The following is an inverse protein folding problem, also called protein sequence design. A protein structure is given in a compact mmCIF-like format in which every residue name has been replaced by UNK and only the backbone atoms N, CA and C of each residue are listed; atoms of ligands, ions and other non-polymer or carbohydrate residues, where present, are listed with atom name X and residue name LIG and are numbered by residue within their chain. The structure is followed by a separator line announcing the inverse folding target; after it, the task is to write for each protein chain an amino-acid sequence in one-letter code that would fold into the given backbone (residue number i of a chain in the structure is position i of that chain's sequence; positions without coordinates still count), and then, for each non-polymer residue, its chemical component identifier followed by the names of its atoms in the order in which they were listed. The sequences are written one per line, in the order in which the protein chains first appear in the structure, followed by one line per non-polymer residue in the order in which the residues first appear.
data_IF_418165490395
#
_entry.id   IF_418165490395
#
_cell.length_a   1.000
_cell.length_b   1.000
_cell.length_c   1.000
_cell.angle_alpha   90.00
_cell.angle_beta   90.00
_cell.angle_gamma   90.00
#
_symmetry.space_group_name_H-M   'P 1'
#
loop_
_entity.id
_entity.type
_entity.pdbx_description
1 polymer ?
2 polymer ?
3 polymer ?
4 water ?
#
# COMPACT_ATOMS: atom_id res chain seq x y z
N UNK A 1 17.27 -3.90 15.69
CA UNK A 1 18.05 -4.65 14.66
C UNK A 1 18.65 -3.78 13.54
N UNK A 2 19.20 -4.49 12.55
CA UNK A 2 19.84 -3.92 11.38
C UNK A 2 18.86 -3.03 10.62
N UNK A 3 19.33 -1.87 10.21
CA UNK A 3 18.49 -0.93 9.50
C UNK A 3 18.94 -0.81 8.04
N UNK A 4 17.98 -0.78 7.11
CA UNK A 4 18.24 -0.61 5.67
C UNK A 4 17.47 0.62 5.24
N UNK A 5 18.20 1.66 4.87
CA UNK A 5 17.56 2.91 4.48
C UNK A 5 17.66 3.15 2.98
N UNK A 6 16.53 3.25 2.25
CA UNK A 6 16.61 3.52 0.80
C UNK A 6 16.58 4.99 0.50
N UNK A 7 17.22 5.44 -0.57
CA UNK A 7 17.13 6.84 -0.96
C UNK A 7 17.08 6.89 -2.45
N UNK A 8 16.21 7.77 -3.03
CA UNK A 8 15.33 8.62 -2.24
C UNK A 8 14.12 7.77 -1.98
N UNK A 9 13.22 8.21 -1.10
CA UNK A 9 12.04 7.42 -0.88
C UNK A 9 11.12 7.50 -2.11
N UNK A 10 11.14 8.62 -2.82
CA UNK A 10 10.30 8.81 -4.00
C UNK A 10 11.15 9.50 -5.06
N UNK A 11 10.87 9.26 -6.34
CA UNK A 11 11.72 9.81 -7.38
C UNK A 11 10.92 9.98 -8.62
N UNK A 12 11.04 11.12 -9.28
CA UNK A 12 10.27 11.31 -10.54
C UNK A 12 11.22 11.19 -11.74
N UNK A 13 10.73 10.67 -12.86
CA UNK A 13 11.60 10.48 -14.00
C UNK A 13 10.79 10.31 -15.26
N UNK A 14 11.47 10.30 -16.40
CA UNK A 14 10.77 10.12 -17.66
C UNK A 14 11.38 8.96 -18.40
N UNK A 15 10.62 8.39 -19.34
CA UNK A 15 11.09 7.28 -20.15
C UNK A 15 12.42 7.72 -20.79
N UNK A 16 13.42 6.84 -20.74
CA UNK A 16 14.71 7.16 -21.28
C UNK A 16 15.66 7.67 -20.21
N UNK A 17 15.18 8.08 -19.04
CA UNK A 17 16.19 8.54 -18.08
C UNK A 17 17.04 7.41 -17.46
N UNK A 18 18.11 7.82 -16.79
CA UNK A 18 18.98 6.93 -16.09
C UNK A 18 18.69 7.26 -14.65
N UNK A 19 18.30 6.27 -13.84
CA UNK A 19 18.07 6.58 -12.45
C UNK A 19 18.90 5.67 -11.57
N UNK A 20 19.16 6.10 -10.36
CA UNK A 20 19.91 5.22 -9.52
C UNK A 20 19.28 5.40 -8.17
N UNK A 21 19.04 4.26 -7.51
CA UNK A 21 18.40 4.17 -6.21
C UNK A 21 19.49 3.64 -5.30
N UNK A 22 19.59 4.15 -4.08
CA UNK A 22 20.62 3.62 -3.22
C UNK A 22 20.08 3.04 -1.91
N UNK A 23 20.80 2.10 -1.30
CA UNK A 23 20.34 1.46 -0.08
C UNK A 23 21.54 1.35 0.84
N UNK A 24 21.39 1.82 2.06
CA UNK A 24 22.49 1.83 3.04
C UNK A 24 22.11 1.01 4.25
N UNK A 25 23.04 0.18 4.70
CA UNK A 25 22.77 -0.67 5.85
C UNK A 25 23.48 -0.15 7.10
N UNK A 26 22.87 -0.34 8.26
CA UNK A 26 23.48 0.15 9.51
C UNK A 26 24.74 -0.60 9.95
N UNK A 27 24.90 -1.84 9.49
CA UNK A 27 26.07 -2.69 9.77
C UNK A 27 26.34 -3.37 8.42
N UNK A 28 27.57 -3.81 8.18
CA UNK A 28 27.90 -4.44 6.90
C UNK A 28 27.17 -5.74 6.64
N UNK A 29 26.66 -5.91 5.43
CA UNK A 29 25.93 -7.11 5.04
C UNK A 29 26.67 -7.85 3.92
N UNK A 30 27.98 -7.59 3.79
CA UNK A 30 28.80 -8.20 2.75
C UNK A 30 28.12 -8.01 1.42
N UNK A 31 27.98 -9.04 0.59
CA UNK A 31 27.31 -8.87 -0.70
C UNK A 31 25.88 -9.46 -0.69
N UNK A 32 25.37 -9.81 0.49
CA UNK A 32 24.06 -10.45 0.59
C UNK A 32 22.91 -9.45 0.52
N UNK A 33 22.66 -8.95 -0.68
CA UNK A 33 21.67 -7.95 -0.87
C UNK A 33 20.98 -8.14 -2.18
N UNK A 34 19.67 -7.98 -2.19
CA UNK A 34 18.93 -8.20 -3.42
C UNK A 34 18.06 -7.00 -3.75
N UNK A 35 17.83 -6.76 -5.04
CA UNK A 35 16.92 -5.68 -5.45
C UNK A 35 15.71 -6.25 -6.13
N UNK A 36 14.56 -5.62 -5.90
CA UNK A 36 13.30 -6.05 -6.52
C UNK A 36 12.54 -4.87 -7.07
N UNK A 37 11.71 -5.15 -8.05
CA UNK A 37 10.86 -4.14 -8.64
C UNK A 37 9.43 -4.67 -8.39
N UNK A 38 8.54 -3.83 -7.91
CA UNK A 38 7.17 -4.30 -7.70
C UNK A 38 6.22 -3.33 -8.36
N UNK A 39 5.44 -3.85 -9.28
CA UNK A 39 4.47 -3.05 -9.97
C UNK A 39 3.17 -3.12 -9.19
N UNK A 40 2.35 -2.07 -9.28
CA UNK A 40 1.08 -2.11 -8.53
C UNK A 40 0.30 -3.42 -8.79
N UNK A 41 -0.31 -3.94 -7.73
CA UNK A 41 -1.09 -5.17 -7.83
C UNK A 41 -0.33 -6.48 -8.06
N UNK A 42 1.00 -6.43 -8.17
CA UNK A 42 1.77 -7.64 -8.41
C UNK A 42 2.79 -7.91 -7.30
N UNK A 43 3.34 -9.13 -7.26
CA UNK A 43 4.34 -9.45 -6.24
C UNK A 43 5.69 -8.81 -6.63
N UNK A 44 6.61 -8.68 -5.69
CA UNK A 44 7.90 -8.10 -6.06
C UNK A 44 8.58 -9.04 -7.07
N UNK A 45 9.43 -8.52 -7.96
CA UNK A 45 10.13 -9.39 -8.91
C UNK A 45 11.62 -9.14 -8.70
N UNK A 46 12.37 -10.23 -8.59
CA UNK A 46 13.82 -10.20 -8.39
C UNK A 46 14.53 -9.60 -9.61
N UNK A 47 15.38 -8.61 -9.41
CA UNK A 47 16.15 -7.99 -10.49
C UNK A 47 17.61 -8.39 -10.36
N UNK A 48 18.18 -8.16 -9.18
CA UNK A 48 19.60 -8.36 -8.88
C UNK A 48 19.75 -9.11 -7.57
N UNK A 49 20.56 -10.17 -7.58
CA UNK A 49 20.85 -10.97 -6.38
C UNK A 49 22.34 -10.87 -6.05
N UNK A 50 22.66 -11.08 -4.78
CA UNK A 50 24.08 -11.05 -4.37
C UNK A 50 24.72 -9.72 -4.79
N UNK A 51 24.03 -8.60 -4.51
CA UNK A 51 24.48 -7.20 -4.81
C UNK A 51 24.70 -6.80 -6.24
N UNK A 52 25.20 -7.70 -7.08
CA UNK A 52 25.43 -7.27 -8.44
C UNK A 52 25.12 -8.27 -9.51
N UNK A 53 24.71 -9.51 -9.18
CA UNK A 53 24.46 -10.49 -10.25
C UNK A 53 23.10 -10.25 -10.92
N UNK A 54 23.06 -10.30 -12.25
CA UNK A 54 21.83 -10.04 -12.94
C UNK A 54 21.00 -11.29 -12.93
N UNK A 55 19.77 -11.21 -12.44
CA UNK A 55 18.91 -12.38 -12.40
C UNK A 55 18.54 -12.78 -13.81
N UNK A 56 18.45 -14.09 -14.04
CA UNK A 56 18.13 -14.62 -15.35
C UNK A 56 16.78 -14.15 -15.89
N UNK A 57 16.79 -13.60 -17.10
CA UNK A 57 15.56 -13.16 -17.71
C UNK A 57 15.27 -11.71 -17.40
N UNK A 58 16.13 -11.08 -16.59
CA UNK A 58 15.94 -9.68 -16.25
C UNK A 58 16.71 -8.83 -17.29
N UNK A 59 16.05 -7.80 -17.83
CA UNK A 59 16.71 -6.95 -18.84
C UNK A 59 18.00 -6.28 -18.40
N UNK A 60 18.94 -6.21 -19.34
CA UNK A 60 20.26 -5.68 -19.06
C UNK A 60 20.32 -4.22 -18.64
N UNK A 61 19.28 -3.42 -18.85
CA UNK A 61 19.35 -2.03 -18.38
C UNK A 61 19.44 -1.96 -16.86
N UNK A 62 19.19 -3.08 -16.17
CA UNK A 62 19.24 -3.04 -14.70
C UNK A 62 20.61 -3.44 -14.24
N UNK A 63 21.14 -2.67 -13.32
CA UNK A 63 22.46 -2.98 -12.84
C UNK A 63 22.59 -2.74 -11.34
N UNK A 64 23.31 -3.61 -10.66
CA UNK A 64 23.52 -3.37 -9.25
C UNK A 64 25.00 -3.41 -8.86
N UNK A 65 25.43 -2.51 -7.97
CA UNK A 65 26.80 -2.50 -7.49
C UNK A 65 26.87 -2.17 -5.98
N UNK A 66 28.06 -2.30 -5.40
CA UNK A 66 28.28 -2.03 -4.00
C UNK A 66 28.38 -3.31 -3.15
N UNK A 67 28.87 -3.15 -1.92
CA UNK A 67 29.02 -4.23 -0.93
C UNK A 67 29.21 -3.58 0.46
N UNK A 68 29.11 -4.34 1.56
CA UNK A 68 29.29 -3.71 2.86
C UNK A 68 28.06 -2.96 3.37
N UNK A 69 28.08 -1.63 3.32
CA UNK A 69 26.97 -0.84 3.80
C UNK A 69 26.31 0.04 2.76
N UNK A 70 26.83 0.06 1.56
CA UNK A 70 26.23 0.94 0.56
C UNK A 70 26.03 0.28 -0.79
N UNK A 71 24.79 0.26 -1.29
CA UNK A 71 24.48 -0.39 -2.54
C UNK A 71 23.65 0.54 -3.40
N UNK A 72 23.73 0.32 -4.70
CA UNK A 72 23.01 1.10 -5.67
C UNK A 72 22.47 0.22 -6.80
N UNK A 73 21.28 0.59 -7.25
CA UNK A 73 20.61 -0.07 -8.37
C UNK A 73 20.52 1.04 -9.42
N UNK A 74 20.93 0.78 -10.65
CA UNK A 74 20.71 1.82 -11.60
C UNK A 74 20.00 1.22 -12.76
N UNK A 75 19.06 1.96 -13.31
CA UNK A 75 18.35 1.51 -14.47
C UNK A 75 18.93 2.51 -15.46
N UNK A 76 19.56 2.00 -16.52
CA UNK A 76 20.24 2.93 -17.43
C UNK A 76 19.31 3.68 -18.37
N UNK A 77 18.29 3.01 -18.91
CA UNK A 77 17.31 3.65 -19.81
C UNK A 77 15.90 3.26 -19.33
N UNK A 78 15.30 4.08 -18.48
CA UNK A 78 13.94 3.79 -17.95
C UNK A 78 12.90 3.50 -19.00
N UNK A 79 12.20 2.38 -18.85
CA UNK A 79 11.12 2.00 -19.77
C UNK A 79 9.77 2.20 -19.02
N UNK A 80 8.62 2.27 -19.73
CA UNK A 80 7.34 2.48 -19.03
C UNK A 80 7.02 1.49 -17.90
N UNK A 81 7.39 0.23 -18.07
CA UNK A 81 7.16 -0.75 -17.02
C UNK A 81 8.00 -0.52 -15.77
N UNK A 82 8.93 0.43 -15.79
CA UNK A 82 9.78 0.68 -14.64
C UNK A 82 9.23 1.68 -13.65
N UNK A 83 8.06 2.23 -13.98
CA UNK A 83 7.41 3.20 -13.10
C UNK A 83 6.84 2.23 -12.09
N UNK A 84 7.41 2.26 -10.89
CA UNK A 84 7.01 1.24 -9.93
C UNK A 84 7.72 1.56 -8.66
N UNK A 85 7.63 0.63 -7.70
CA UNK A 85 8.32 0.80 -6.42
C UNK A 85 9.44 -0.27 -6.33
N UNK A 86 10.62 0.16 -5.93
CA UNK A 86 11.77 -0.71 -5.82
C UNK A 86 12.13 -0.97 -4.39
N UNK A 87 12.54 -2.19 -4.07
CA UNK A 87 12.96 -2.50 -2.72
C UNK A 87 14.30 -3.20 -2.66
N UNK A 88 15.10 -2.93 -1.62
CA UNK A 88 16.35 -3.71 -1.46
C UNK A 88 16.07 -4.63 -0.26
N UNK A 89 16.76 -5.76 -0.18
CA UNK A 89 16.64 -6.74 0.91
C UNK A 89 18.02 -7.28 1.30
N UNK A 90 18.26 -7.31 2.58
CA UNK A 90 19.50 -7.75 3.13
C UNK A 90 19.26 -9.23 3.56
N UNK A 91 20.21 -10.15 3.30
CA UNK A 91 20.10 -11.55 3.69
C UNK A 91 21.33 -12.10 4.46
N UNK A 92 22.08 -11.20 5.05
CA UNK A 92 23.29 -11.55 5.82
C UNK A 92 22.97 -11.87 7.28
N UNK A 93 22.00 -11.12 7.84
CA UNK A 93 21.58 -11.26 9.24
C UNK A 93 20.08 -11.51 9.34
N UNK A 94 19.66 -12.29 10.34
CA UNK A 94 18.24 -12.53 10.57
C UNK A 94 17.85 -11.42 11.54
N UNK A 95 16.67 -10.82 11.34
CA UNK A 95 15.75 -11.12 10.25
C UNK A 95 16.26 -10.49 8.96
N UNK A 96 15.88 -11.09 7.83
CA UNK A 96 16.23 -10.67 6.48
C UNK A 96 15.51 -9.39 6.00
N UNK A 97 15.83 -8.26 6.60
CA UNK A 97 15.23 -6.94 6.30
C UNK A 97 15.05 -6.41 4.90
N UNK A 98 14.00 -5.63 4.74
CA UNK A 98 13.69 -4.95 3.50
C UNK A 98 13.84 -3.47 3.74
N UNK A 99 14.24 -2.73 2.71
CA UNK A 99 14.29 -1.29 2.85
C UNK A 99 12.86 -0.71 2.74
N UNK A 100 12.72 0.59 2.93
CA UNK A 100 11.38 1.22 2.93
C UNK A 100 10.79 1.36 1.56
N UNK A 101 11.58 1.10 0.54
CA UNK A 101 11.04 1.24 -0.81
C UNK A 101 11.25 2.61 -1.46
N UNK A 102 11.39 2.66 -2.78
CA UNK A 102 11.45 3.94 -3.43
C UNK A 102 10.52 3.87 -4.60
N UNK A 103 9.57 4.81 -4.64
CA UNK A 103 8.53 4.93 -5.66
C UNK A 103 9.08 5.70 -6.86
N UNK A 104 8.94 5.17 -8.05
CA UNK A 104 9.46 5.89 -9.19
C UNK A 104 8.20 6.21 -10.00
N UNK A 105 7.92 7.50 -10.22
CA UNK A 105 6.71 7.87 -10.95
C UNK A 105 7.00 8.86 -12.14
N UNK A 106 6.03 9.06 -13.01
CA UNK A 106 6.16 9.88 -14.19
C UNK A 106 6.38 11.35 -13.82
N UNK A 107 7.50 11.95 -14.22
CA UNK A 107 7.73 13.35 -13.89
C UNK A 107 6.82 14.25 -14.73
N UNK A 108 6.42 15.38 -14.18
CA UNK A 108 5.60 16.35 -14.89
C UNK A 108 5.84 17.62 -14.09
N UNK A 109 5.29 18.54 -14.68
CA UNK A 109 5.51 19.84 -14.04
C UNK A 109 4.77 19.91 -12.70
N UNK A 110 5.42 20.78 -11.71
CA UNK A 110 4.80 20.94 -10.43
C UNK A 110 3.40 21.54 -10.58
N UNK A 111 2.44 20.97 -9.86
CA UNK A 111 1.08 21.46 -9.87
C UNK A 111 0.54 21.43 -8.46
N UNK A 112 0.09 22.60 -7.99
CA UNK A 112 -0.47 22.72 -6.64
C UNK A 112 -1.85 22.09 -6.64
N UNK A 113 -2.28 21.62 -5.48
CA UNK A 113 -3.62 21.00 -5.44
C UNK A 113 -4.73 22.03 -5.41
N UNK A 114 -5.90 21.69 -5.93
CA UNK A 114 -7.07 22.56 -5.82
C UNK A 114 -7.64 21.95 -4.52
N UNK A 115 -7.88 22.75 -3.51
CA UNK A 115 -8.37 22.24 -2.24
C UNK A 115 -9.81 22.61 -2.01
N UNK A 116 -10.58 21.67 -1.44
CA UNK A 116 -12.00 21.83 -1.14
C UNK A 116 -12.31 21.19 0.21
N UNK A 117 -13.18 21.82 1.00
CA UNK A 117 -13.57 21.29 2.30
C UNK A 117 -15.07 21.06 2.29
N UNK A 118 -15.49 19.89 2.76
CA UNK A 118 -16.87 19.53 2.75
C UNK A 118 -17.36 19.32 4.15
N UNK A 119 -18.45 20.02 4.56
CA UNK A 119 -18.97 19.83 5.93
C UNK A 119 -19.78 18.55 5.97
N UNK A 120 -20.06 18.05 7.16
CA UNK A 120 -20.86 16.81 7.16
C UNK A 120 -22.31 17.08 6.75
N UNK A 121 -22.91 16.10 6.08
CA UNK A 121 -24.30 16.22 5.67
C UNK A 121 -25.24 16.14 6.90
N UNK A 122 -26.36 16.84 6.81
CA UNK A 122 -27.36 16.81 7.85
C UNK A 122 -27.83 15.41 7.99
N UNK A 123 -27.81 14.64 6.91
CA UNK A 123 -28.26 13.27 6.97
C UNK A 123 -27.32 12.46 7.87
N UNK A 124 -26.01 12.66 7.73
CA UNK A 124 -25.07 11.91 8.59
C UNK A 124 -25.27 12.36 10.03
N UNK A 125 -25.28 13.67 10.25
CA UNK A 125 -25.46 14.21 11.61
C UNK A 125 -26.62 13.55 12.39
N UNK A 126 -27.75 13.29 11.72
CA UNK A 126 -28.91 12.64 12.38
C UNK A 126 -28.55 11.25 12.88
N UNK A 127 -27.52 10.63 12.32
CA UNK A 127 -27.13 9.31 12.78
C UNK A 127 -26.13 9.43 13.93
N UNK A 128 -25.79 10.66 14.27
CA UNK A 128 -24.85 10.85 15.38
C UNK A 128 -23.37 10.99 15.07
N UNK A 129 -22.97 10.88 13.81
CA UNK A 129 -21.56 11.04 13.50
C UNK A 129 -21.34 12.21 12.54
N UNK A 130 -20.14 12.76 12.54
CA UNK A 130 -19.84 13.87 11.70
C UNK A 130 -18.53 13.65 10.97
N UNK A 131 -18.61 13.58 9.64
CA UNK A 131 -17.40 13.42 8.83
C UNK A 131 -17.06 14.70 8.08
N UNK A 132 -15.86 15.22 8.27
CA UNK A 132 -15.50 16.40 7.54
C UNK A 132 -14.46 15.91 6.55
N UNK A 133 -14.69 16.14 5.25
CA UNK A 133 -13.73 15.69 4.27
C UNK A 133 -13.03 16.83 3.56
N UNK A 134 -11.76 16.62 3.29
CA UNK A 134 -10.94 17.60 2.61
C UNK A 134 -10.43 16.95 1.37
N UNK A 135 -10.52 17.65 0.24
CA UNK A 135 -10.02 17.10 -0.98
C UNK A 135 -8.88 17.95 -1.55
N UNK A 136 -7.80 17.30 -1.97
CA UNK A 136 -6.65 17.91 -2.61
C UNK A 136 -6.71 17.26 -3.99
N UNK A 137 -7.08 18.06 -5.00
CA UNK A 137 -7.25 17.54 -6.34
C UNK A 137 -6.14 17.82 -7.37
N UNK A 138 -5.76 16.81 -8.14
CA UNK A 138 -4.73 16.93 -9.17
C UNK A 138 -3.45 17.72 -8.83
N UNK A 139 -2.61 17.20 -7.94
CA UNK A 139 -1.37 17.91 -7.60
C UNK A 139 -0.14 17.05 -7.99
N UNK A 140 1.04 17.63 -7.88
CA UNK A 140 2.31 16.94 -8.19
C UNK A 140 3.45 17.82 -7.70
N UNK A 141 4.46 17.24 -7.05
CA UNK A 141 4.64 15.83 -6.74
C UNK A 141 3.69 15.25 -5.68
N UNK A 142 3.77 13.93 -5.47
CA UNK A 142 2.90 13.24 -4.56
C UNK A 142 2.87 13.69 -3.10
N UNK A 143 4.00 14.10 -2.54
CA UNK A 143 3.99 14.47 -1.15
C UNK A 143 3.13 15.73 -0.86
N UNK A 144 2.25 15.59 0.14
CA UNK A 144 1.37 16.67 0.51
C UNK A 144 1.12 16.45 1.97
N UNK A 145 0.83 17.51 2.72
CA UNK A 145 0.55 17.39 4.13
C UNK A 145 -0.75 18.15 4.46
N UNK A 146 -1.65 17.44 5.11
CA UNK A 146 -2.95 17.93 5.50
C UNK A 146 -2.99 17.99 6.99
N UNK A 147 -3.39 19.15 7.50
CA UNK A 147 -3.51 19.34 8.94
C UNK A 147 -4.91 19.87 9.31
N UNK A 148 -5.66 19.11 10.09
CA UNK A 148 -6.99 19.56 10.48
C UNK A 148 -6.89 20.44 11.72
N UNK A 149 -7.68 21.51 11.72
CA UNK A 149 -7.76 22.41 12.86
C UNK A 149 -9.25 22.68 13.14
N UNK A 150 -9.63 22.62 14.40
CA UNK A 150 -10.99 22.85 14.85
C UNK A 150 -10.87 24.01 15.87
N UNK A 151 -11.53 25.14 15.63
CA UNK A 151 -11.42 26.28 16.56
C UNK A 151 -9.92 26.44 16.94
N UNK A 152 -9.07 26.35 15.94
CA UNK A 152 -7.63 26.48 16.11
C UNK A 152 -6.88 25.40 16.83
N UNK A 153 -7.56 24.35 17.27
CA UNK A 153 -6.85 23.26 17.92
C UNK A 153 -6.39 22.33 16.83
N UNK A 154 -5.13 21.94 16.93
CA UNK A 154 -4.52 21.03 15.98
C UNK A 154 -5.13 19.64 16.20
N UNK A 155 -5.64 19.00 15.15
CA UNK A 155 -6.26 17.70 15.36
C UNK A 155 -5.26 16.55 15.18
N UNK A 156 -5.46 15.47 15.92
CA UNK A 156 -4.56 14.36 15.77
C UNK A 156 -5.22 13.04 16.14
N UNK A 157 -4.97 12.01 15.36
CA UNK A 157 -5.52 10.70 15.66
C UNK A 157 -6.96 10.50 15.28
N UNK A 158 -7.59 11.50 14.68
CA UNK A 158 -9.01 11.36 14.32
C UNK A 158 -9.33 11.59 12.82
N UNK A 159 -8.31 11.39 11.96
CA UNK A 159 -8.50 11.55 10.54
C UNK A 159 -7.81 10.42 9.80
N UNK A 160 -8.23 10.19 8.57
CA UNK A 160 -7.63 9.15 7.74
C UNK A 160 -7.62 9.68 6.34
N UNK A 161 -6.58 9.32 5.58
CA UNK A 161 -6.48 9.78 4.22
C UNK A 161 -6.06 8.65 3.27
N UNK A 162 -6.41 8.81 2.00
CA UNK A 162 -5.99 7.88 0.97
C UNK A 162 -5.64 8.72 -0.29
N UNK A 163 -4.76 8.19 -1.13
CA UNK A 163 -4.26 8.88 -2.32
C UNK A 163 -4.54 8.02 -3.56
N UNK A 164 -4.98 8.61 -4.65
CA UNK A 164 -5.18 7.84 -5.86
C UNK A 164 -3.83 7.44 -6.48
N UNK A 165 -3.84 6.51 -7.41
CA UNK A 165 -2.61 6.15 -8.11
C UNK A 165 -2.39 7.28 -9.13
N UNK A 166 -1.13 7.47 -9.58
CA UNK A 166 -0.80 8.54 -10.53
C UNK A 166 -1.73 8.47 -11.71
N UNK A 167 -2.31 9.59 -12.12
CA UNK A 167 -3.24 9.56 -13.24
C UNK A 167 -2.51 9.27 -14.56
N UNK A 168 -2.98 8.33 -15.38
CA UNK A 168 -2.30 8.00 -16.63
C UNK A 168 -2.27 9.11 -17.71
N UNK A 169 -3.13 10.11 -17.59
CA UNK A 169 -3.15 11.22 -18.57
C UNK A 169 -2.49 12.50 -17.99
N UNK A 170 -2.87 12.82 -16.76
CA UNK A 170 -2.42 13.98 -15.97
C UNK A 170 -1.03 13.89 -15.37
N UNK A 171 -0.76 12.68 -14.86
CA UNK A 171 0.47 12.40 -14.08
C UNK A 171 0.34 13.05 -12.72
N UNK A 172 -0.87 13.46 -12.34
CA UNK A 172 -1.07 14.12 -11.03
C UNK A 172 -1.68 13.10 -10.04
N UNK A 173 -1.74 13.47 -8.76
CA UNK A 173 -2.36 12.62 -7.74
C UNK A 173 -3.47 13.43 -7.10
N UNK A 174 -4.36 12.75 -6.41
CA UNK A 174 -5.43 13.43 -5.67
C UNK A 174 -5.45 12.77 -4.27
N UNK A 175 -5.84 13.54 -3.27
CA UNK A 175 -5.86 13.02 -1.91
C UNK A 175 -7.15 13.41 -1.17
N UNK A 176 -7.74 12.44 -0.49
CA UNK A 176 -8.92 12.63 0.28
C UNK A 176 -8.61 12.43 1.73
N UNK A 177 -8.94 13.40 2.59
CA UNK A 177 -8.76 13.20 4.01
C UNK A 177 -10.08 13.41 4.79
N UNK A 178 -10.46 12.42 5.61
CA UNK A 178 -11.66 12.48 6.41
C UNK A 178 -11.39 12.71 7.91
N UNK A 179 -11.95 13.81 8.47
CA UNK A 179 -11.89 14.08 9.91
C UNK A 179 -13.24 13.53 10.48
N UNK A 180 -13.18 12.67 11.49
CA UNK A 180 -14.38 12.08 12.05
C UNK A 180 -14.60 12.44 13.53
N UNK A 181 -15.78 12.92 13.88
CA UNK A 181 -16.05 13.30 15.25
C UNK A 181 -17.47 12.88 15.58
N UNK A 182 -17.77 12.70 16.85
CA UNK A 182 -19.16 12.43 17.19
C UNK A 182 -19.99 13.71 16.88
N UNK A 183 -21.28 13.54 16.69
CA UNK A 183 -22.13 14.67 16.43
C UNK A 183 -21.96 15.62 17.60
N UNK A 184 -21.96 15.08 18.82
CA UNK A 184 -21.79 15.95 19.98
C UNK A 184 -20.57 16.83 19.94
N UNK A 185 -19.38 16.26 19.76
CA UNK A 185 -18.14 17.05 19.69
C UNK A 185 -18.25 18.03 18.54
N UNK A 186 -18.79 17.55 17.44
CA UNK A 186 -18.91 18.40 16.28
C UNK A 186 -19.60 19.68 16.68
N UNK A 187 -20.71 19.54 17.38
CA UNK A 187 -21.55 20.67 17.78
C UNK A 187 -20.88 21.61 18.75
N UNK A 188 -19.83 21.17 19.43
CA UNK A 188 -19.17 22.02 20.38
C UNK A 188 -18.14 22.96 19.79
N UNK A 189 -18.05 23.07 18.47
CA UNK A 189 -17.03 23.94 17.87
C UNK A 189 -17.55 24.64 16.65
N UNK A 190 -16.85 25.66 16.16
CA UNK A 190 -17.35 26.37 14.98
C UNK A 190 -16.47 26.35 13.74
N UNK A 191 -15.19 26.66 13.88
CA UNK A 191 -14.31 26.73 12.71
C UNK A 191 -13.60 25.42 12.39
N UNK A 192 -13.99 24.78 11.30
CA UNK A 192 -13.41 23.53 10.83
C UNK A 192 -12.52 23.90 9.68
N UNK A 193 -11.21 23.63 9.82
CA UNK A 193 -10.23 23.99 8.81
C UNK A 193 -9.33 22.87 8.34
N UNK A 194 -9.04 22.85 7.05
CA UNK A 194 -8.15 21.88 6.42
C UNK A 194 -6.95 22.71 5.90
N UNK A 195 -5.79 22.55 6.53
CA UNK A 195 -4.58 23.27 6.15
C UNK A 195 -3.72 22.39 5.24
N UNK A 196 -3.31 22.90 4.09
CA UNK A 196 -2.56 22.08 3.15
C UNK A 196 -1.20 22.60 2.77
N UNK A 197 -0.16 21.77 2.91
CA UNK A 197 1.19 22.18 2.55
C UNK A 197 1.60 21.33 1.36
N UNK A 198 2.20 21.98 0.37
CA UNK A 198 2.63 21.28 -0.82
C UNK A 198 3.66 22.10 -1.55
N UNK A 199 4.52 21.42 -2.28
CA UNK A 199 5.58 22.11 -2.97
C UNK A 199 5.10 23.20 -3.93
N UNK A 200 3.97 22.99 -4.59
CA UNK A 200 3.48 23.98 -5.52
C UNK A 200 2.77 25.18 -4.88
N UNK A 201 2.70 25.22 -3.56
CA UNK A 201 2.02 26.31 -2.92
C UNK A 201 3.06 27.16 -2.23
N UNK A 202 3.08 28.45 -2.61
CA UNK A 202 4.00 29.40 -2.02
C UNK A 202 3.98 29.26 -0.48
N UNK A 203 2.80 29.22 0.12
CA UNK A 203 2.71 29.03 1.56
C UNK A 203 1.45 28.18 1.69
N UNK A 204 1.21 27.63 2.88
CA UNK A 204 0.04 26.78 3.16
C UNK A 204 -1.29 27.43 2.84
N UNK A 205 -2.19 26.65 2.28
CA UNK A 205 -3.47 27.17 1.98
C UNK A 205 -4.46 26.56 2.98
N UNK A 206 -5.40 27.37 3.45
CA UNK A 206 -6.39 26.85 4.36
C UNK A 206 -7.81 27.04 3.78
N UNK A 207 -8.61 25.97 3.82
CA UNK A 207 -9.99 26.02 3.39
C UNK A 207 -10.77 25.70 4.63
N UNK A 208 -11.80 26.49 4.92
CA UNK A 208 -12.61 26.27 6.09
C UNK A 208 -14.01 26.78 6.00
N UNK A 209 -14.77 26.44 7.03
CA UNK A 209 -16.14 26.85 7.19
C UNK A 209 -16.50 26.96 8.68
N UNK A 210 -17.55 27.72 8.97
CA UNK A 210 -18.01 27.83 10.34
C UNK A 210 -19.24 26.97 10.39
N UNK A 211 -19.27 26.05 11.34
CA UNK A 211 -20.40 25.15 11.49
C UNK A 211 -21.68 25.92 11.75
N UNK A 212 -22.76 25.41 11.18
CA UNK A 212 -24.05 26.02 11.37
C UNK A 212 -24.27 27.39 10.74
N UNK A 213 -23.22 28.01 10.22
CA UNK A 213 -23.42 29.30 9.61
C UNK A 213 -24.35 29.06 8.44
N UNK A 214 -25.54 29.81 8.19
CA UNK A 214 -26.52 29.61 7.13
C UNK A 214 -26.93 30.88 6.41
N UNK B 1 10.50 -24.68 -14.29
CA UNK B 1 9.71 -23.48 -13.87
C UNK B 1 9.14 -23.65 -12.44
N UNK B 2 9.53 -22.69 -11.61
CA UNK B 2 9.10 -22.66 -10.24
C UNK B 2 7.89 -21.78 -10.06
N UNK B 3 6.87 -22.27 -9.40
CA UNK B 3 5.75 -21.42 -9.14
C UNK B 3 5.30 -21.70 -7.68
N UNK B 4 4.78 -20.66 -7.02
CA UNK B 4 4.26 -20.80 -5.65
C UNK B 4 2.93 -20.10 -5.63
N UNK B 5 2.04 -20.58 -4.75
CA UNK B 5 0.74 -19.97 -4.57
C UNK B 5 0.22 -20.12 -3.11
N UNK B 6 -0.19 -18.98 -2.57
CA UNK B 6 -0.69 -18.90 -1.21
C UNK B 6 -2.20 -19.19 -1.12
N UNK B 7 -2.63 -19.86 -0.05
CA UNK B 7 -4.07 -20.07 0.14
C UNK B 7 -4.37 -19.97 1.66
N UNK B 8 -5.61 -19.61 1.99
CA UNK B 8 -6.05 -19.52 3.38
C UNK B 8 -7.30 -18.64 3.43
N UNK B 9 -7.78 -18.26 4.62
CA UNK B 9 -8.98 -17.43 4.72
C UNK B 9 -8.74 -15.95 4.36
N UNK B 10 -9.67 -15.33 3.60
CA UNK B 10 -9.45 -13.92 3.26
C UNK B 10 -9.80 -13.03 4.42
N UNK B 11 -10.63 -13.54 5.29
CA UNK B 11 -11.09 -12.77 6.43
C UNK B 11 -10.85 -13.50 7.73
N UNK B 12 -10.36 -12.79 8.73
CA UNK B 12 -10.16 -13.40 10.01
C UNK B 12 -10.47 -12.42 11.09
N UNK B 13 -11.00 -12.90 12.20
CA UNK B 13 -11.35 -12.03 13.33
C UNK B 13 -10.24 -11.94 14.37
N UNK B 14 -10.13 -10.79 15.02
CA UNK B 14 -9.15 -10.52 16.05
C UNK B 14 -9.19 -11.66 17.06
N UNK B 15 -8.02 -11.94 17.64
CA UNK B 15 -7.68 -13.00 18.60
C UNK B 15 -7.65 -14.35 17.92
N UNK B 16 -8.20 -14.47 16.72
CA UNK B 16 -8.17 -15.78 16.09
C UNK B 16 -6.80 -16.19 15.55
N UNK B 17 -6.73 -17.45 15.14
CA UNK B 17 -5.54 -18.03 14.58
C UNK B 17 -5.65 -18.13 13.05
N UNK B 18 -4.59 -17.66 12.38
CA UNK B 18 -4.51 -17.64 10.94
C UNK B 18 -3.50 -18.65 10.45
N UNK B 19 -3.95 -19.55 9.58
CA UNK B 19 -3.13 -20.59 8.98
C UNK B 19 -3.09 -20.32 7.47
N UNK B 20 -1.89 -20.13 6.95
CA UNK B 20 -1.66 -19.86 5.55
C UNK B 20 -0.83 -21.00 4.99
N UNK B 21 -1.22 -21.44 3.78
CA UNK B 21 -0.53 -22.50 3.10
C UNK B 21 0.12 -22.02 1.78
N UNK B 22 1.37 -22.44 1.57
CA UNK B 22 2.09 -22.12 0.36
C UNK B 22 2.24 -23.44 -0.33
N UNK B 23 1.63 -23.61 -1.51
CA UNK B 23 1.76 -24.89 -2.28
C UNK B 23 2.66 -24.51 -3.45
N UNK B 24 3.66 -25.32 -3.76
CA UNK B 24 4.57 -24.94 -4.84
C UNK B 24 4.85 -26.12 -5.79
N UNK B 25 5.49 -25.84 -6.93
CA UNK B 25 5.87 -26.90 -7.88
C UNK B 25 7.19 -26.42 -8.53
N UNK B 26 7.96 -27.33 -9.14
CA UNK B 26 9.24 -26.96 -9.74
C UNK B 26 10.46 -27.19 -8.84
N UNK B 27 10.25 -27.51 -7.57
CA UNK B 27 11.40 -27.78 -6.69
C UNK B 27 10.88 -28.63 -5.53
N UNK B 28 11.77 -29.19 -4.75
CA UNK B 28 11.30 -29.99 -3.66
C UNK B 28 11.92 -29.42 -2.41
N UNK B 29 11.23 -29.48 -1.28
CA UNK B 29 11.83 -28.96 -0.08
C UNK B 29 12.77 -30.01 0.47
N UNK B 30 13.14 -30.96 -0.37
CA UNK B 30 14.13 -31.91 0.03
C UNK B 30 15.37 -31.59 -0.83
N UNK B 31 15.27 -30.59 -1.72
CA UNK B 31 16.46 -30.29 -2.53
C UNK B 31 17.48 -29.61 -1.61
N UNK B 32 18.76 -29.76 -1.93
CA UNK B 32 19.81 -29.19 -1.10
C UNK B 32 19.74 -27.69 -0.84
N UNK B 33 19.77 -27.33 0.43
CA UNK B 33 19.74 -25.95 0.90
C UNK B 33 18.60 -25.05 0.48
N UNK B 34 17.57 -25.60 -0.14
CA UNK B 34 16.46 -24.74 -0.54
C UNK B 34 15.68 -24.15 0.65
N UNK B 35 15.12 -22.96 0.49
CA UNK B 35 14.30 -22.32 1.51
C UNK B 35 12.98 -21.81 0.92
N UNK B 36 12.00 -21.65 1.82
CA UNK B 36 10.73 -21.08 1.44
C UNK B 36 10.49 -20.09 2.61
N UNK B 37 10.19 -18.84 2.30
CA UNK B 37 9.99 -17.82 3.33
C UNK B 37 8.64 -17.19 3.11
N UNK B 38 8.22 -16.35 4.05
CA UNK B 38 6.96 -15.66 4.03
C UNK B 38 7.27 -14.18 4.26
N UNK B 39 6.62 -13.32 3.50
CA UNK B 39 6.81 -11.88 3.60
C UNK B 39 5.39 -11.25 3.53
N UNK B 40 5.14 -10.15 4.23
CA UNK B 40 3.78 -9.60 4.18
C UNK B 40 3.87 -8.14 3.77
N UNK B 41 2.74 -7.58 3.37
CA UNK B 41 2.74 -6.20 2.93
C UNK B 41 1.39 -5.55 3.29
N UNK B 42 1.32 -4.77 4.37
CA UNK B 42 0.05 -4.11 4.74
C UNK B 42 -0.31 -3.14 3.59
N UNK B 43 -1.60 -2.89 3.35
CA UNK B 43 -1.88 -1.97 2.21
C UNK B 43 -1.15 -0.62 2.26
N UNK B 44 -0.55 -0.26 1.14
CA UNK B 44 0.20 0.97 1.04
C UNK B 44 1.53 0.98 1.78
N UNK B 45 1.87 -0.10 2.50
CA UNK B 45 3.15 -0.11 3.23
C UNK B 45 4.31 -0.92 2.53
N UNK B 46 5.44 -0.98 3.21
CA UNK B 46 6.65 -1.67 2.77
C UNK B 46 6.56 -3.18 3.01
N UNK B 47 7.48 -3.94 2.43
CA UNK B 47 7.50 -5.37 2.63
C UNK B 47 8.04 -5.65 4.01
N UNK B 48 7.52 -6.68 4.64
CA UNK B 48 8.01 -7.05 5.97
C UNK B 48 8.28 -8.57 6.03
N UNK B 49 9.52 -8.91 6.37
CA UNK B 49 9.94 -10.30 6.41
C UNK B 49 9.34 -10.99 7.63
N UNK B 50 8.81 -12.22 7.45
CA UNK B 50 8.19 -12.94 8.57
C UNK B 50 8.92 -14.20 9.06
N UNK B 51 9.36 -15.04 8.14
CA UNK B 51 9.98 -16.28 8.53
C UNK B 51 10.50 -17.06 7.33
N UNK B 52 11.28 -18.07 7.59
CA UNK B 52 11.73 -18.89 6.46
C UNK B 52 12.01 -20.26 7.00
N UNK B 53 11.89 -21.27 6.14
CA UNK B 53 12.22 -22.64 6.54
C UNK B 53 13.03 -23.28 5.43
N UNK B 54 14.05 -24.05 5.79
CA UNK B 54 14.91 -24.73 4.79
C UNK B 54 14.64 -26.22 4.73
N UNK B 55 15.09 -26.85 3.65
CA UNK B 55 14.90 -28.27 3.47
C UNK B 55 15.55 -29.13 4.60
N UNK B 56 16.63 -28.67 5.26
CA UNK B 56 17.19 -29.44 6.36
C UNK B 56 16.40 -29.15 7.66
N UNK B 57 15.28 -28.42 7.51
CA UNK B 57 14.36 -28.09 8.55
C UNK B 57 14.75 -27.04 9.61
N UNK B 58 15.74 -26.20 9.32
CA UNK B 58 16.15 -25.11 10.22
C UNK B 58 15.00 -24.10 9.98
N UNK B 59 14.58 -23.40 11.04
CA UNK B 59 13.48 -22.42 10.97
C UNK B 59 13.96 -21.10 11.58
N UNK B 60 13.51 -19.96 11.05
CA UNK B 60 13.90 -18.67 11.63
C UNK B 60 12.68 -17.74 11.52
N UNK B 61 12.53 -16.88 12.51
CA UNK B 61 11.39 -16.01 12.58
C UNK B 61 11.76 -14.58 12.87
N UNK B 62 10.91 -13.70 12.40
CA UNK B 62 11.02 -12.30 12.69
C UNK B 62 11.00 -12.21 14.24
N UNK B 63 11.94 -11.48 14.84
CA UNK B 63 11.94 -11.36 16.32
C UNK B 63 10.67 -10.65 16.85
N UNK B 64 10.19 -9.66 16.14
CA UNK B 64 8.97 -8.97 16.53
C UNK B 64 7.70 -9.85 16.52
N UNK B 65 7.70 -10.96 15.78
CA UNK B 65 6.49 -11.79 15.70
C UNK B 65 6.72 -13.23 16.19
N UNK B 66 7.95 -13.48 16.62
CA UNK B 66 8.35 -14.80 17.04
C UNK B 66 7.31 -15.56 17.85
N UNK B 67 6.79 -14.93 18.91
CA UNK B 67 5.81 -15.62 19.75
C UNK B 67 4.49 -16.01 19.07
N UNK B 68 4.13 -15.35 17.97
CA UNK B 68 2.86 -15.69 17.33
C UNK B 68 3.03 -16.55 16.04
N UNK B 69 4.27 -16.79 15.59
CA UNK B 69 4.45 -17.56 14.37
C UNK B 69 4.98 -18.97 14.52
N UNK B 70 4.45 -19.86 13.68
CA UNK B 70 4.97 -21.21 13.60
C UNK B 70 5.10 -21.50 12.10
N UNK B 71 6.25 -21.96 11.63
CA UNK B 71 6.32 -22.29 10.22
C UNK B 71 6.66 -23.77 10.17
N UNK B 72 6.09 -24.48 9.22
CA UNK B 72 6.33 -25.92 9.16
C UNK B 72 6.33 -26.38 7.72
N UNK B 73 6.90 -27.53 7.41
CA UNK B 73 6.80 -27.95 6.03
C UNK B 73 6.22 -29.32 5.86
N UNK B 74 5.65 -29.58 4.69
CA UNK B 74 5.16 -30.92 4.42
C UNK B 74 5.76 -31.26 3.06
N UNK B 75 6.94 -31.85 3.12
CA UNK B 75 7.76 -32.16 1.99
C UNK B 75 7.08 -32.98 0.94
N UNK B 76 6.34 -34.00 1.38
CA UNK B 76 5.67 -34.88 0.44
C UNK B 76 4.48 -34.21 -0.22
N UNK B 77 3.90 -33.17 0.38
CA UNK B 77 2.79 -32.46 -0.28
C UNK B 77 3.28 -31.18 -0.99
N UNK B 78 4.59 -30.90 -0.93
CA UNK B 78 5.12 -29.66 -1.48
C UNK B 78 4.39 -28.45 -0.92
N UNK B 79 4.29 -28.38 0.38
CA UNK B 79 3.65 -27.24 1.01
C UNK B 79 4.42 -26.77 2.22
N UNK B 80 4.26 -25.48 2.50
CA UNK B 80 4.87 -24.85 3.68
C UNK B 80 3.73 -24.12 4.30
N UNK B 81 3.57 -24.30 5.60
CA UNK B 81 2.48 -23.68 6.32
C UNK B 81 3.03 -22.71 7.35
N UNK B 82 2.38 -21.56 7.47
CA UNK B 82 2.72 -20.54 8.42
C UNK B 82 1.44 -20.32 9.24
N UNK B 83 1.58 -20.48 10.55
CA UNK B 83 0.48 -20.28 11.48
C UNK B 83 0.75 -19.07 12.34
N UNK B 84 -0.16 -18.10 12.31
CA UNK B 84 -0.02 -16.90 13.11
C UNK B 84 -1.17 -16.88 14.12
N UNK B 85 -0.84 -16.79 15.40
CA UNK B 85 -1.87 -16.80 16.43
C UNK B 85 -2.20 -15.43 16.87
N UNK B 86 -3.34 -15.31 17.56
CA UNK B 86 -3.75 -14.03 18.14
C UNK B 86 -3.63 -12.83 17.19
N UNK B 87 -4.25 -12.94 16.04
CA UNK B 87 -4.14 -11.81 15.13
C UNK B 87 -4.93 -10.63 15.59
N UNK B 88 -4.52 -9.47 15.13
CA UNK B 88 -5.22 -8.24 15.44
C UNK B 88 -5.35 -7.46 14.11
N UNK B 89 -6.10 -6.37 14.08
CA UNK B 89 -6.24 -5.59 12.83
C UNK B 89 -4.96 -5.22 12.10
N UNK B 90 -3.88 -4.88 12.82
CA UNK B 90 -2.62 -4.51 12.16
C UNK B 90 -2.00 -5.67 11.35
N UNK B 91 -2.53 -6.87 11.52
CA UNK B 91 -2.04 -7.99 10.75
C UNK B 91 -2.74 -8.02 9.36
N UNK B 92 -3.61 -7.04 9.05
CA UNK B 92 -4.22 -7.13 7.73
C UNK B 92 -3.11 -6.77 6.73
N UNK B 93 -2.93 -7.62 5.73
CA UNK B 93 -1.86 -7.41 4.78
C UNK B 93 -2.00 -8.42 3.67
N UNK B 94 -1.22 -8.22 2.62
CA UNK B 94 -1.14 -9.24 1.59
C UNK B 94 0.09 -10.08 2.04
N UNK B 95 -0.09 -11.39 2.10
CA UNK B 95 0.95 -12.35 2.53
C UNK B 95 1.51 -13.09 1.33
N UNK B 96 2.84 -13.07 1.15
CA UNK B 96 3.49 -13.79 0.04
C UNK B 96 4.44 -14.89 0.56
N UNK B 97 4.51 -16.01 -0.13
CA UNK B 97 5.54 -17.00 0.21
C UNK B 97 6.54 -16.89 -0.95
N UNK B 98 7.77 -17.31 -0.74
CA UNK B 98 8.76 -17.17 -1.79
C UNK B 98 9.87 -18.24 -1.65
N UNK B 99 10.46 -18.56 -2.80
CA UNK B 99 11.52 -19.49 -2.92
C UNK B 99 12.84 -18.83 -2.73
N UNK B 100 13.74 -19.55 -2.07
CA UNK B 100 15.11 -19.12 -1.87
C UNK B 100 16.01 -20.28 -2.37
N UNK B 101 16.87 -19.99 -3.31
CA UNK B 101 17.77 -20.99 -3.84
C UNK B 101 18.76 -21.45 -2.80
N UNK B 102 19.25 -22.67 -2.96
CA UNK B 102 20.31 -23.19 -2.10
C UNK B 102 21.63 -22.98 -2.88
N UNK B 103 22.83 -23.20 -2.32
CA UNK B 103 24.06 -23.00 -3.11
C UNK B 103 24.14 -23.85 -4.36
N UNK B 104 24.78 -23.33 -5.39
CA UNK B 104 24.98 -24.13 -6.59
C UNK B 104 25.96 -25.25 -6.22
N UNK B 105 25.73 -26.44 -6.78
CA UNK B 105 26.60 -27.58 -6.55
C UNK B 105 27.22 -28.10 -7.89
N UNK B 106 28.38 -28.71 -7.78
CA UNK B 106 29.03 -29.26 -8.96
C UNK B 106 29.37 -30.66 -8.49
N UNK B 107 28.78 -31.65 -9.19
CA UNK B 107 28.95 -33.06 -8.82
C UNK B 107 28.67 -33.11 -7.30
N UNK B 108 27.52 -32.54 -6.92
CA UNK B 108 27.12 -32.56 -5.53
C UNK B 108 28.15 -31.99 -4.58
N UNK B 109 28.77 -30.89 -5.00
CA UNK B 109 29.70 -30.21 -4.13
C UNK B 109 29.32 -28.73 -4.21
N UNK B 110 29.04 -28.12 -3.06
CA UNK B 110 28.66 -26.70 -3.02
C UNK B 110 29.87 -25.88 -3.47
N UNK B 111 29.66 -25.04 -4.50
CA UNK B 111 30.73 -24.21 -5.06
C UNK B 111 30.38 -22.74 -5.16
N UNK B 112 29.08 -22.40 -5.10
CA UNK B 112 28.68 -20.99 -5.16
C UNK B 112 27.54 -20.66 -4.22
N UNK B 113 27.78 -19.72 -3.29
CA UNK B 113 26.71 -19.34 -2.39
C UNK B 113 26.00 -18.03 -2.82
N UNK B 114 26.55 -17.31 -3.80
CA UNK B 114 25.92 -16.10 -4.26
C UNK B 114 24.43 -16.31 -4.61
N UNK B 115 24.02 -17.43 -5.23
CA UNK B 115 22.59 -17.54 -5.53
C UNK B 115 21.61 -17.57 -4.35
N UNK B 116 22.09 -17.78 -3.13
CA UNK B 116 21.15 -17.78 -2.00
C UNK B 116 20.83 -16.38 -1.58
N UNK B 117 21.54 -15.39 -2.10
CA UNK B 117 21.25 -14.03 -1.64
C UNK B 117 20.14 -13.28 -2.38
N UNK B 118 18.92 -13.80 -2.22
CA UNK B 118 17.68 -13.21 -2.80
C UNK B 118 16.56 -14.22 -2.58
N UNK B 119 15.30 -13.75 -2.68
CA UNK B 119 14.17 -14.67 -2.69
C UNK B 119 13.85 -14.50 -4.19
N UNK B 120 14.14 -15.52 -4.99
CA UNK B 120 14.03 -15.45 -6.48
C UNK B 120 12.68 -15.62 -7.18
N UNK B 121 11.74 -16.34 -6.55
CA UNK B 121 10.42 -16.53 -7.15
C UNK B 121 9.38 -16.35 -6.05
N UNK B 122 8.37 -15.56 -6.38
CA UNK B 122 7.31 -15.23 -5.45
C UNK B 122 5.94 -15.72 -5.83
N UNK B 123 5.06 -15.93 -4.86
CA UNK B 123 3.70 -16.31 -5.20
C UNK B 123 2.95 -15.00 -5.45
N UNK B 124 1.77 -15.08 -6.06
CA UNK B 124 0.97 -13.87 -6.34
C UNK B 124 0.61 -13.10 -5.03
N UNK B 125 0.49 -13.78 -3.90
CA UNK B 125 0.14 -13.10 -2.66
C UNK B 125 -1.33 -13.32 -2.33
N UNK B 126 -1.63 -13.42 -1.05
CA UNK B 126 -3.00 -13.60 -0.66
C UNK B 126 -3.37 -12.48 0.34
N UNK B 127 -4.46 -11.82 0.04
CA UNK B 127 -4.94 -10.70 0.84
C UNK B 127 -5.72 -11.17 2.04
N UNK B 128 -5.30 -10.78 3.23
CA UNK B 128 -5.99 -11.17 4.45
C UNK B 128 -6.42 -9.91 5.24
N UNK B 129 -7.70 -9.89 5.59
CA UNK B 129 -8.27 -8.77 6.34
C UNK B 129 -8.64 -9.23 7.74
N UNK B 130 -8.17 -8.50 8.74
CA UNK B 130 -8.52 -8.86 10.11
C UNK B 130 -9.50 -7.83 10.67
N UNK B 131 -10.72 -8.29 10.89
CA UNK B 131 -11.79 -7.45 11.41
C UNK B 131 -12.86 -8.32 12.09
N UNK B 132 -13.45 -7.78 13.16
CA UNK B 132 -14.50 -8.53 13.84
C UNK B 132 -15.83 -8.23 13.17
N UNK B 133 -16.00 -7.34 12.07
CA UNK B 133 -17.25 -6.98 11.42
C UNK B 133 -18.04 -8.06 10.67
N UNK B 134 -19.15 -7.91 10.74
CA UNK B 134 -20.03 -8.79 9.95
C UNK B 134 -20.32 -8.03 8.65
N UNK B 135 -20.75 -8.76 7.62
CA UNK B 135 -21.10 -8.11 6.38
C UNK B 135 -22.06 -6.94 6.67
N UNK B 136 -21.85 -5.80 6.00
CA UNK B 136 -22.69 -4.64 6.21
C UNK B 136 -22.66 -3.61 5.05
N UNK B 137 -23.83 -3.16 4.63
CA UNK B 137 -23.91 -2.18 3.55
C UNK B 137 -23.55 -0.76 3.98
N UNK B 138 -23.02 0.06 3.05
CA UNK B 138 -22.62 1.45 3.31
C UNK B 138 -23.78 2.43 3.47
N UNK B 139 -23.52 3.52 4.18
CA UNK B 139 -24.46 4.62 4.29
C UNK B 139 -23.84 5.56 3.25
N UNK B 140 -24.66 6.21 2.43
CA UNK B 140 -24.06 7.08 1.45
C UNK B 140 -24.45 8.51 1.72
N UNK B 141 -23.46 9.40 1.87
CA UNK B 141 -23.78 10.78 2.15
C UNK B 141 -23.25 11.68 1.09
N UNK B 142 -23.88 12.85 0.91
CA UNK B 142 -23.43 13.80 -0.13
C UNK B 142 -22.24 14.60 0.30
N UNK B 143 -21.41 14.97 -0.66
CA UNK B 143 -20.25 15.82 -0.43
C UNK B 143 -20.57 17.00 -1.38
N UNK B 144 -20.97 18.12 -0.81
CA UNK B 144 -21.31 19.28 -1.66
C UNK B 144 -20.51 20.52 -1.33
N UNK B 145 -20.16 21.27 -2.40
CA UNK B 145 -19.38 22.55 -2.37
C UNK B 145 -19.87 23.64 -1.35
N UNK B 152 -9.42 26.24 -13.79
CA UNK B 152 -8.98 26.49 -12.42
C UNK B 152 -10.12 26.70 -11.45
N UNK B 153 -11.18 27.35 -11.97
CA UNK B 153 -12.46 27.67 -11.28
C UNK B 153 -13.37 26.44 -11.43
N UNK B 154 -12.81 25.34 -10.94
CA UNK B 154 -13.45 24.05 -10.94
C UNK B 154 -14.23 23.97 -9.65
N UNK B 155 -15.31 23.19 -9.66
CA UNK B 155 -16.13 23.00 -8.46
C UNK B 155 -16.01 21.48 -8.17
N UNK B 156 -16.20 21.08 -6.92
CA UNK B 156 -16.10 19.66 -6.59
C UNK B 156 -17.27 19.12 -5.80
N UNK B 157 -17.63 17.90 -6.07
CA UNK B 157 -18.68 17.30 -5.25
C UNK B 157 -18.45 15.81 -5.21
N UNK B 158 -19.19 15.11 -4.37
CA UNK B 158 -18.97 13.69 -4.32
C UNK B 158 -19.93 12.97 -3.41
N UNK B 159 -19.53 11.75 -3.08
CA UNK B 159 -20.30 10.88 -2.19
C UNK B 159 -19.29 10.21 -1.24
N UNK B 160 -19.70 10.06 0.01
CA UNK B 160 -18.90 9.48 1.09
C UNK B 160 -19.61 8.20 1.34
N UNK B 161 -18.93 7.10 1.00
CA UNK B 161 -19.49 5.77 1.14
C UNK B 161 -18.98 5.24 2.47
N UNK B 162 -19.79 5.37 3.51
CA UNK B 162 -19.38 5.05 4.85
C UNK B 162 -19.85 3.81 5.58
N UNK B 163 -18.92 3.18 6.32
CA UNK B 163 -19.23 2.03 7.16
C UNK B 163 -19.74 0.77 6.51
N UNK B 164 -18.94 0.20 5.62
CA UNK B 164 -19.39 -1.01 4.99
C UNK B 164 -18.32 -2.08 5.17
N UNK B 165 -18.71 -3.34 4.95
CA UNK B 165 -17.81 -4.47 5.05
C UNK B 165 -18.41 -5.69 4.36
N UNK B 166 -17.57 -6.46 3.65
CA UNK B 166 -16.13 -6.24 3.47
C UNK B 166 -15.95 -5.48 2.15
N UNK B 167 -14.71 -5.39 1.67
CA UNK B 167 -14.47 -4.79 0.35
C UNK B 167 -15.02 -5.83 -0.64
N UNK B 168 -15.33 -5.43 -1.88
CA UNK B 168 -15.19 -4.09 -2.41
C UNK B 168 -16.53 -3.43 -2.57
N UNK B 169 -16.49 -2.19 -3.01
CA UNK B 169 -17.72 -1.50 -3.36
C UNK B 169 -17.44 -0.86 -4.75
N UNK B 170 -18.47 -0.68 -5.57
CA UNK B 170 -18.24 -0.01 -6.86
C UNK B 170 -19.00 1.31 -6.89
N UNK B 171 -18.39 2.33 -7.46
CA UNK B 171 -19.03 3.62 -7.57
C UNK B 171 -18.85 4.14 -8.98
N UNK B 172 -19.92 4.67 -9.56
CA UNK B 172 -19.80 5.29 -10.87
C UNK B 172 -20.62 6.60 -10.73
N UNK B 173 -20.49 7.49 -11.71
CA UNK B 173 -21.24 8.73 -11.74
C UNK B 173 -22.17 8.72 -12.99
N UNK B 174 -23.39 9.23 -12.82
CA UNK B 174 -24.42 9.29 -13.86
C UNK B 174 -24.48 8.01 -14.64
N UNK B 175 -24.73 6.92 -13.91
CA UNK B 175 -24.87 5.60 -14.48
C UNK B 175 -23.76 5.18 -15.42
N UNK B 176 -22.58 5.80 -15.24
CA UNK B 176 -21.45 5.46 -16.09
C UNK B 176 -21.11 6.47 -17.15
N UNK B 177 -21.93 7.50 -17.32
CA UNK B 177 -21.70 8.53 -18.34
C UNK B 177 -20.73 9.61 -17.92
N UNK B 178 -20.53 9.75 -16.60
CA UNK B 178 -19.62 10.76 -16.14
C UNK B 178 -18.33 10.04 -15.73
N UNK B 179 -17.24 10.38 -16.42
CA UNK B 179 -15.93 9.80 -16.16
C UNK B 179 -14.83 10.85 -16.03
N UNK B 180 -14.88 11.91 -16.82
CA UNK B 180 -13.79 12.85 -16.71
C UNK B 180 -13.88 13.62 -15.40
N UNK B 181 -12.76 13.73 -14.70
CA UNK B 181 -12.73 14.45 -13.43
C UNK B 181 -13.19 13.61 -12.24
N UNK B 182 -13.43 12.32 -12.46
CA UNK B 182 -13.86 11.47 -11.37
C UNK B 182 -12.66 10.84 -10.65
N UNK B 183 -12.67 10.89 -9.33
CA UNK B 183 -11.62 10.24 -8.54
C UNK B 183 -12.29 9.45 -7.43
N UNK B 184 -12.16 8.13 -7.50
CA UNK B 184 -12.72 7.28 -6.47
C UNK B 184 -11.49 6.80 -5.67
N UNK B 185 -11.37 7.23 -4.43
CA UNK B 185 -10.24 6.86 -3.60
C UNK B 185 -10.29 5.47 -3.01
N UNK B 186 -9.10 4.91 -2.69
CA UNK B 186 -9.10 3.57 -2.08
C UNK B 186 -9.70 3.77 -0.69
N UNK B 187 -10.44 2.78 -0.25
CA UNK B 187 -11.10 2.77 1.07
C UNK B 187 -10.05 2.65 2.17
N UNK B 188 -10.39 3.16 3.34
CA UNK B 188 -9.54 3.05 4.51
C UNK B 188 -10.34 2.13 5.45
N UNK B 189 -9.64 1.30 6.23
CA UNK B 189 -10.27 0.39 7.17
C UNK B 189 -10.24 1.21 8.44
N UNK B 190 -11.42 1.59 8.94
CA UNK B 190 -11.52 2.38 10.17
C UNK B 190 -11.25 1.53 11.42
N UNK B 191 -10.97 2.19 12.52
CA UNK B 191 -10.68 1.45 13.74
C UNK B 191 -11.88 0.64 14.13
N UNK B 192 -13.07 1.01 13.65
CA UNK B 192 -14.27 0.25 13.97
C UNK B 192 -14.27 -1.11 13.24
N UNK B 193 -13.45 -1.26 12.19
CA UNK B 193 -13.43 -2.54 11.45
C UNK B 193 -14.28 -2.49 10.15
N UNK B 194 -14.77 -1.29 9.86
CA UNK B 194 -15.60 -1.08 8.69
C UNK B 194 -14.84 -0.18 7.73
N UNK B 195 -15.09 -0.33 6.45
CA UNK B 195 -14.37 0.50 5.51
C UNK B 195 -15.10 1.82 5.25
N UNK B 196 -14.39 2.76 4.64
CA UNK B 196 -15.02 4.00 4.26
C UNK B 196 -14.24 4.58 3.12
N UNK B 197 -14.95 5.14 2.15
CA UNK B 197 -14.33 5.74 1.00
C UNK B 197 -15.09 6.94 0.44
N UNK B 198 -14.38 7.78 -0.27
CA UNK B 198 -15.03 8.92 -0.89
C UNK B 198 -14.81 8.73 -2.38
N UNK B 199 -15.70 9.31 -3.16
CA UNK B 199 -15.62 9.33 -4.61
C UNK B 199 -16.00 10.76 -4.96
N UNK B 200 -15.15 11.50 -5.65
CA UNK B 200 -15.51 12.87 -5.95
C UNK B 200 -15.42 13.11 -7.46
N UNK B 201 -15.93 14.25 -7.90
CA UNK B 201 -15.83 14.63 -9.27
C UNK B 201 -15.72 16.14 -9.38
N UNK B 202 -14.83 16.60 -10.23
CA UNK B 202 -14.56 18.02 -10.47
C UNK B 202 -15.19 18.40 -11.83
N UNK B 203 -15.87 19.55 -11.87
CA UNK B 203 -16.50 19.99 -13.11
C UNK B 203 -16.36 21.50 -13.24
N UNK B 204 -16.54 22.04 -14.47
CA UNK B 204 -16.42 23.50 -14.68
C UNK B 204 -17.47 24.13 -13.75
N UNK B 205 -17.04 25.13 -12.98
CA UNK B 205 -17.96 25.76 -12.02
C UNK B 205 -19.30 26.22 -12.58
N UNK B 206 -19.50 25.96 -13.86
CA UNK B 206 -20.73 26.33 -14.54
C UNK B 206 -21.69 25.12 -14.66
N UNK B 207 -21.12 23.93 -14.86
CA UNK B 207 -21.95 22.74 -15.05
C UNK B 207 -22.95 22.53 -13.95
N UNK B 208 -22.65 23.06 -12.77
CA UNK B 208 -23.55 22.93 -11.64
C UNK B 208 -24.99 23.34 -11.96
N UNK B 211 -26.50 20.79 -15.72
CA UNK B 211 -26.13 19.36 -15.54
C UNK B 211 -26.36 18.69 -14.12
N UNK B 212 -26.86 17.45 -14.04
CA UNK B 212 -27.04 16.83 -12.70
C UNK B 212 -26.00 15.74 -12.39
N UNK B 213 -25.73 15.53 -11.10
CA UNK B 213 -24.72 14.56 -10.65
C UNK B 213 -25.23 13.53 -9.67
N UNK B 214 -25.20 12.26 -10.06
CA UNK B 214 -25.67 11.25 -9.17
C UNK B 214 -24.61 10.13 -9.05
N UNK B 215 -24.24 9.75 -7.83
CA UNK B 215 -23.25 8.65 -7.69
C UNK B 215 -24.03 7.37 -7.58
N UNK B 216 -23.60 6.31 -8.28
CA UNK B 216 -24.27 5.01 -8.20
C UNK B 216 -23.31 4.13 -7.42
N UNK B 217 -23.75 3.71 -6.24
CA UNK B 217 -22.94 2.92 -5.31
C UNK B 217 -23.47 1.52 -5.23
N UNK B 218 -22.59 0.54 -5.24
CA UNK B 218 -23.07 -0.85 -5.19
C UNK B 218 -22.12 -1.71 -4.35
N UNK B 219 -22.64 -2.27 -3.25
CA UNK B 219 -21.83 -3.13 -2.40
C UNK B 219 -22.42 -4.56 -2.57
N UNK B 220 -21.88 -5.33 -3.51
CA UNK B 220 -22.41 -6.67 -3.78
C UNK B 220 -22.57 -7.54 -2.54
N UNK B 221 -21.53 -7.62 -1.70
CA UNK B 221 -21.59 -8.43 -0.49
C UNK B 221 -22.84 -8.34 0.33
N UNK B 222 -23.41 -7.15 0.47
CA UNK B 222 -24.65 -6.95 1.28
C UNK B 222 -25.90 -6.68 0.45
N UNK B 223 -25.82 -6.78 -0.86
CA UNK B 223 -26.95 -6.49 -1.74
C UNK B 223 -27.44 -5.10 -1.41
N UNK B 224 -26.57 -4.11 -1.56
CA UNK B 224 -26.97 -2.73 -1.28
C UNK B 224 -26.65 -1.82 -2.46
N UNK B 225 -27.65 -1.41 -3.22
CA UNK B 225 -27.41 -0.46 -4.32
C UNK B 225 -28.04 0.86 -3.90
N UNK B 226 -27.37 1.96 -4.20
CA UNK B 226 -27.87 3.25 -3.82
C UNK B 226 -27.49 4.23 -4.93
N UNK B 227 -28.43 5.11 -5.30
CA UNK B 227 -28.09 6.16 -6.27
C UNK B 227 -28.34 7.39 -5.43
N UNK B 228 -27.36 8.30 -5.36
CA UNK B 228 -27.53 9.51 -4.59
C UNK B 228 -27.20 10.72 -5.44
N UNK B 229 -28.20 11.54 -5.69
CA UNK B 229 -28.02 12.73 -6.49
C UNK B 229 -27.49 13.78 -5.53
N UNK B 230 -26.45 14.48 -5.95
CA UNK B 230 -25.79 15.44 -5.11
C UNK B 230 -25.88 16.83 -5.76
N UNK B 231 -26.29 17.84 -5.02
CA UNK B 231 -26.31 19.16 -5.64
C UNK B 231 -25.77 20.22 -4.72
N UNK B 232 -25.53 21.43 -5.26
CA UNK B 232 -25.02 22.57 -4.49
C UNK B 232 -25.97 23.15 -3.43
N UNK B 233 -26.29 22.34 -2.39
CA UNK B 233 -27.20 22.69 -1.27
C UNK B 233 -28.08 23.97 -1.37
N UNK B 234 -28.21 24.73 -0.28
CA UNK B 234 -28.99 25.98 -0.25
C UNK B 234 -30.41 25.88 -0.89
N UNK B 235 -31.15 24.77 -0.66
CA UNK B 235 -32.55 24.42 -1.18
C UNK B 235 -32.67 24.12 -2.71
N UNK C 1 21.01 -12.97 14.16
CA UNK C 1 22.12 -13.93 13.98
C UNK C 1 22.66 -13.80 12.57
N UNK C 2 23.58 -14.71 12.28
CA UNK C 2 24.28 -14.92 11.02
C UNK C 2 23.30 -15.73 10.13
N UNK C 3 23.03 -15.29 8.88
CA UNK C 3 22.20 -16.04 7.89
C UNK C 3 22.79 -17.47 7.77
N UNK C 4 21.98 -18.46 7.36
CA UNK C 4 22.42 -19.86 7.18
C UNK C 4 23.73 -19.98 6.31
N UNK C 5 23.83 -19.12 5.28
CA UNK C 5 24.97 -19.21 4.39
C UNK C 5 26.11 -18.21 4.56
N UNK C 6 26.16 -17.59 5.73
CA UNK C 6 27.16 -16.59 6.01
C UNK C 6 28.51 -17.06 6.58
N UNK C 7 29.49 -16.18 6.34
CA UNK C 7 30.91 -16.24 6.76
C UNK C 7 31.61 -14.92 6.28
#
# INVERSE_FOLDING_TARGET
ALQLTQSPSSLSASVGDRITITCRASQGVTSALAWYRQKPGSPPQLLIYDASSLESGVPSRFSGSGSGTEFTLTISTLRPEDFATYYCQQLHFYPHTFGGGTRVDVRRTVAAPSVFIFPPSDEQLKSGTASVVCLLNNFYPREAKVQWKVDNALQSGNSQESVTEQDSKDSTYSLSSTLTLSKADYEKHKVYECEVTHQGLSSPVTKSFNRGEC
RITLKESGPPLVKPTQTLTLTCSFSGFSLSDFGVGVGWIRQPPGKALEWLAIIYSDDDKRYSPSLNTRLTITKDTSKNQVVLVMTRVSPVDTATYFCAHRRGPTTLFGVPIARGPVNAMDVWGQGITVTISSTSTKGPSVFPLAPSSKSTAGAAAALGCLVKDYFPEPVTVSWNSGALTSGVHTFPAVLQSSGLYSLSSVVTVPSSSLGTQTYTCNVNHKPSNTKVDKRVEPKSC
EQDKWAS
#
